data_IF_589192811495
#
_entry.id   IF_589192811495
#
_cell.length_a   1.000
_cell.length_b   1.000
_cell.length_c   1.000
_cell.angle_alpha   90.00
_cell.angle_beta   90.00
_cell.angle_gamma   90.00
#
_symmetry.space_group_name_H-M   'P 1'
#
loop_
_entity.id
_entity.type
_entity.pdbx_description
1 polymer ?
#
# COMPACT_ATOMS: atom_id res chain seq x y z
N UNK A 1 -8.43 -3.64 25.42
CA UNK A 1 -9.97 -3.87 24.25
C UNK A 1 -10.03 -2.28 23.60
N UNK A 2 -10.51 -1.56 24.80
CA UNK A 2 -11.12 -0.25 24.16
C UNK A 2 -9.90 0.95 23.84
N UNK A 3 -8.55 0.30 24.90
CA UNK A 3 -7.28 1.12 23.95
C UNK A 3 -6.49 0.77 23.14
N UNK A 4 -7.15 -0.68 22.18
CA UNK A 4 -6.47 -1.03 21.00
C UNK A 4 -7.88 -0.28 20.10
N UNK A 5 -8.70 -0.70 20.26
CA UNK A 5 -9.89 0.06 19.40
C UNK A 5 -9.46 1.10 18.90
N UNK A 6 -9.36 2.50 20.22
CA UNK A 6 -9.11 3.50 19.72
C UNK A 6 -7.80 3.85 19.04
N UNK A 7 -6.69 3.17 19.18
CA UNK A 7 -5.20 2.98 18.60
C UNK A 7 -5.67 2.45 16.89
N UNK A 8 -6.48 1.52 16.79
CA UNK A 8 -6.86 0.84 15.31
C UNK A 8 -8.35 2.09 14.59
N UNK A 9 -8.96 2.75 15.18
CA UNK A 9 -9.38 4.01 14.91
C UNK A 9 -8.47 4.82 14.22
N UNK A 10 -7.47 5.65 15.34
CA UNK A 10 -6.69 6.65 15.14
C UNK A 10 -5.69 6.64 13.97
N UNK A 11 -5.21 5.00 13.85
CA UNK A 11 -4.60 4.57 12.43
C UNK A 11 -5.88 4.44 11.29
N UNK A 12 -6.61 4.32 11.36
CA UNK A 12 -7.98 3.89 10.25
C UNK A 12 -8.08 5.48 10.16
N UNK A 13 -7.97 6.57 11.24
CA UNK A 13 -7.90 8.06 11.14
C UNK A 13 -7.37 8.89 10.64
N UNK A 14 -5.70 7.61 10.14
CA UNK A 14 -4.90 8.81 9.99
C UNK A 14 -5.04 8.49 8.25
N UNK A 15 -5.57 6.79 7.78
CA UNK A 15 -5.88 6.82 6.43
C UNK A 15 -7.60 7.52 5.58
N UNK A 16 -7.74 8.11 7.20
CA UNK A 16 -9.70 8.73 7.13
C UNK A 16 -9.38 9.98 7.11
N UNK A 17 -8.80 10.72 8.03
CA UNK A 17 -9.26 12.38 8.60
C UNK A 17 -7.96 13.28 7.83
N UNK A 18 -8.05 13.15 6.32
CA UNK A 18 -7.17 14.30 6.12
C UNK A 18 -9.05 14.66 5.11
N UNK A 19 -9.93 14.22 5.07
CA UNK A 19 -11.36 14.53 5.19
C UNK A 19 -12.26 13.96 5.60
N UNK A 20 -13.57 14.59 6.32
CA UNK A 20 -14.46 14.62 6.28
C UNK A 20 -15.27 15.32 7.20
N UNK A 21 -16.08 15.75 6.83
CA UNK A 21 -17.63 15.93 6.99
C UNK A 21 -18.60 16.73 5.68
N UNK A 22 -18.50 15.93 4.50
CA UNK A 22 -18.47 17.08 3.01
C UNK A 22 -18.97 18.77 3.25
N UNK A 23 -18.31 18.72 3.95
CA UNK A 23 -17.53 19.96 4.11
C UNK A 23 -18.46 21.23 4.60
N UNK A 24 -17.90 21.21 6.04
CA UNK A 24 -18.79 22.38 7.09
C UNK A 24 -17.96 23.67 6.49
N UNK A 25 -18.87 24.58 6.55
CA UNK A 25 -18.87 26.08 6.25
C UNK A 25 -18.84 26.63 4.76
N UNK A 26 -18.55 25.06 3.76
CA UNK A 26 -19.24 25.49 2.58
C UNK A 26 -20.55 25.86 2.34
N UNK A 27 -21.28 26.89 0.95
CA UNK A 27 -22.32 26.95 0.49
C UNK A 27 -22.89 26.23 0.00
N UNK A 28 -23.89 26.13 -0.45
CA UNK A 28 -24.57 24.84 -1.39
C UNK A 28 -24.02 24.61 -2.73
N UNK A 29 -23.50 26.04 -3.38
CA UNK A 29 -22.95 26.47 -4.08
C UNK A 29 -21.25 25.74 -4.79
N UNK A 30 -20.60 25.88 -3.44
CA UNK A 30 -19.36 25.47 -3.36
C UNK A 30 -19.13 24.31 -3.29
N UNK A 31 -20.24 23.57 -2.51
CA UNK A 31 -20.51 21.58 -2.31
C UNK A 31 -20.44 21.39 -3.70
N UNK A 32 -21.96 21.78 -4.25
CA UNK A 32 -21.93 21.15 -5.78
C UNK A 32 -20.95 20.96 -6.59
N UNK A 33 -20.11 22.45 -6.76
CA UNK A 33 -18.87 22.85 -7.59
C UNK A 33 -17.26 21.98 -6.96
N UNK A 34 -17.16 21.28 -5.58
CA UNK A 34 -16.59 20.12 -5.55
C UNK A 34 -17.13 19.12 -5.90
N UNK A 35 -18.28 18.57 -5.53
CA UNK A 35 -18.64 17.11 -6.17
C UNK A 35 -18.61 16.91 -7.44
N UNK A 36 -18.86 18.42 -8.39
CA UNK A 36 -19.04 17.69 -10.04
C UNK A 36 -17.08 18.16 -10.15
N UNK A 37 -15.92 18.92 -9.86
CA UNK A 37 -14.98 18.84 -9.69
C UNK A 37 -14.64 17.43 -9.47
N UNK A 38 -14.97 16.75 -8.07
CA UNK A 38 -14.27 15.38 -7.61
C UNK A 38 -14.86 14.73 -8.84
N UNK A 39 -15.68 14.30 -9.67
CA UNK A 39 -16.52 13.44 -10.39
C UNK A 39 -15.67 12.93 -11.35
N UNK A 40 -15.66 14.73 -12.10
CA UNK A 40 -15.02 14.68 -13.31
C UNK A 40 -13.54 14.94 -13.17
N UNK A 41 -12.95 15.06 -11.91
CA UNK A 41 -10.94 14.71 -12.06
C UNK A 41 -11.68 13.25 -11.66
N UNK A 42 -12.22 12.09 -11.47
CA UNK A 42 -12.29 10.91 -11.03
C UNK A 42 -12.19 9.72 -12.45
N UNK A 43 -13.08 10.40 -12.91
CA UNK A 43 -13.88 10.13 -14.54
C UNK A 43 -12.25 10.36 -15.35
N UNK A 44 -11.85 12.05 -15.67
CA UNK A 44 -10.22 12.14 -16.00
C UNK A 44 -9.65 11.28 -16.00
N UNK A 45 -9.23 11.07 -14.84
CA UNK A 45 -7.91 10.12 -14.12
C UNK A 45 -8.44 8.54 -14.95
N UNK A 46 -9.33 8.24 -14.55
CA UNK A 46 -9.69 7.23 -15.47
C UNK A 46 -9.53 6.30 -17.04
N UNK A 47 -10.05 7.27 -17.37
CA UNK A 47 -10.12 7.58 -18.89
C UNK A 47 -8.59 8.35 -19.23
N UNK A 48 -7.76 8.67 -18.65
CA UNK A 48 -6.39 9.66 -18.81
C UNK A 48 -6.57 10.58 -19.93
N UNK A 49 -7.53 11.01 -19.51
CA UNK A 49 -7.79 12.39 -20.36
C UNK A 49 -7.51 13.61 -19.50
N UNK A 50 -6.71 14.64 -20.34
CA UNK A 50 -5.93 16.00 -20.11
C UNK A 50 -6.64 17.06 -19.34
N UNK A 51 -7.74 16.87 -19.33
CA UNK A 51 -8.54 18.01 -19.07
C UNK A 51 -10.26 17.57 -18.34
N UNK A 52 -10.63 17.44 -16.89
CA UNK A 52 -11.69 17.30 -16.91
C UNK A 52 -12.93 18.58 -17.22
N UNK A 53 -12.48 19.45 -17.70
CA UNK A 53 -13.37 20.48 -18.57
C UNK A 53 -13.90 19.46 -20.12
N UNK A 54 -13.20 18.73 -20.64
CA UNK A 54 -13.64 17.98 -21.72
C UNK A 54 -15.10 16.81 -21.49
N UNK A 55 -15.60 16.85 -20.72
CA UNK A 55 -16.24 15.40 -19.93
C UNK A 55 -17.38 16.07 -20.42
N UNK A 56 -18.45 15.67 -21.30
CA UNK A 56 -20.01 15.79 -21.30
C UNK A 56 -20.44 15.29 -19.96
N UNK A 57 -21.18 16.42 -19.50
CA UNK A 57 -22.08 16.12 -18.29
C UNK A 57 -23.01 15.25 -18.08
N UNK A 58 -23.84 14.96 -19.53
CA UNK A 58 -25.19 14.36 -19.70
C UNK A 58 -24.90 13.28 -20.71
N UNK A 59 -23.95 12.75 -21.26
CA UNK A 59 -23.25 11.52 -21.61
C UNK A 59 -23.17 10.72 -20.62
N UNK A 60 -23.36 9.43 -21.30
CA UNK A 60 -23.76 8.41 -19.92
C UNK A 60 -22.19 7.89 -19.91
N UNK A 61 -21.67 7.74 -18.86
CA UNK A 61 -20.50 7.26 -18.30
C UNK A 61 -20.27 5.90 -19.37
N UNK A 62 -20.77 5.28 -19.90
CA UNK A 62 -20.43 3.71 -20.83
C UNK A 62 -20.44 4.17 -22.33
N UNK A 63 -20.58 5.43 -22.45
CA UNK A 63 -20.76 6.19 -24.12
C UNK A 63 -19.45 6.49 -23.68
N UNK A 64 -18.79 7.37 -22.47
CA UNK A 64 -17.57 8.22 -22.32
C UNK A 64 -16.52 6.67 -22.85
N UNK A 65 -16.60 5.98 -22.33
CA UNK A 65 -15.63 4.34 -22.28
C UNK A 65 -15.29 4.00 -20.93
N UNK A 66 -16.17 4.26 -20.07
CA UNK A 66 -16.30 3.99 -18.59
C UNK A 66 -16.78 2.24 -18.57
N UNK A 67 -15.92 1.05 -18.39
CA UNK A 67 -16.09 0.14 -18.48
C UNK A 67 -16.94 -0.74 -16.98
N UNK A 68 -16.96 -1.67 -16.56
CA UNK A 68 -17.12 -2.12 -15.10
C UNK A 68 -15.93 -2.41 -14.26
N UNK A 69 -15.20 -1.79 -14.45
CA UNK A 69 -13.89 -2.43 -13.36
C UNK A 69 -13.70 -0.87 -13.03
N UNK A 70 -13.52 -0.26 -14.54
CA UNK A 70 -13.38 1.22 -14.09
C UNK A 70 -14.37 2.28 -13.23
N UNK A 71 -15.82 1.28 -13.30
CA UNK A 71 -16.90 1.38 -12.60
C UNK A 71 -16.53 1.60 -10.94
N UNK A 72 -16.17 0.45 -10.99
CA UNK A 72 -15.43 0.35 -9.38
C UNK A 72 -14.42 0.86 -8.81
N UNK A 73 -13.76 1.23 -9.51
CA UNK A 73 -12.49 2.20 -9.38
C UNK A 73 -13.00 3.31 -8.62
N UNK A 74 -13.98 4.26 -9.77
CA UNK A 74 -14.59 5.15 -9.94
C UNK A 74 -15.32 5.78 -8.19
N UNK A 75 -16.56 4.29 -8.07
CA UNK A 75 -17.04 4.21 -6.93
C UNK A 75 -16.28 4.09 -5.70
N UNK A 76 -15.14 3.41 -5.46
CA UNK A 76 -14.37 3.55 -4.53
C UNK A 76 -13.51 5.00 -4.19
N UNK A 77 -13.39 5.64 -5.25
CA UNK A 77 -12.76 7.03 -5.64
C UNK A 77 -13.66 7.92 -4.33
N UNK A 78 -14.69 7.84 -5.13
CA UNK A 78 -15.84 8.62 -4.51
C UNK A 78 -16.11 8.47 -3.19
N UNK A 79 -16.06 6.90 -3.13
CA UNK A 79 -16.93 6.55 -1.30
C UNK A 79 -15.65 7.31 -0.85
N UNK A 80 -14.54 7.29 -0.92
CA UNK A 80 -13.21 7.21 -0.18
C UNK A 80 -13.18 9.21 0.24
N UNK A 81 -13.81 9.82 -1.14
CA UNK A 81 -14.09 11.75 -0.80
C UNK A 81 -15.39 11.51 0.02
N UNK A 82 -16.07 10.96 -0.02
CA UNK A 82 -17.77 11.50 0.15
C UNK A 82 -18.06 10.90 1.40
N UNK A 83 -17.11 9.58 2.14
CA UNK A 83 -17.26 9.05 3.25
C UNK A 83 -18.76 8.35 3.69
N UNK A 84 -19.31 8.35 2.13
CA UNK A 84 -20.48 7.42 1.92
C UNK A 84 -20.49 6.13 1.62
N UNK A 85 -21.39 4.98 2.20
CA UNK A 85 -21.24 3.89 1.47
C UNK A 85 -22.30 3.78 0.26
N UNK A 86 -22.01 4.02 -1.06
CA UNK A 86 -21.38 3.70 -1.96
C UNK A 86 -22.92 2.61 -2.98
N UNK A 87 -23.67 2.41 -3.22
CA UNK A 87 -24.53 1.08 -3.69
C UNK A 87 -23.50 0.61 -4.74
N UNK A 88 -23.18 -0.64 -5.02
CA UNK A 88 -22.32 -1.06 -5.95
C UNK A 88 -23.00 -0.83 -7.45
N UNK A 89 -24.40 -0.57 -7.22
CA UNK A 89 -25.13 -0.32 -8.92
C UNK A 89 -25.28 1.37 -8.90
N UNK A 90 -24.46 2.14 -8.28
CA UNK A 90 -24.15 3.80 -8.17
C UNK A 90 -24.24 4.03 -9.31
N UNK A 91 -23.74 3.35 -10.15
CA UNK A 91 -22.92 4.03 -11.82
C UNK A 91 -24.03 3.43 -12.84
N UNK A 92 -24.72 2.67 -12.33
CA UNK A 92 -26.01 1.70 -13.42
C UNK A 92 -27.29 2.67 -13.02
N UNK A 93 -27.33 3.21 -11.79
CA UNK A 93 -28.62 3.92 -11.22
C UNK A 93 -28.39 5.53 -11.73
N UNK A 94 -27.39 5.63 -11.83
CA UNK A 94 -26.72 7.37 -12.37
C UNK A 94 -25.70 7.65 -13.52
N UNK A 95 -26.22 7.02 -14.42
CA UNK A 95 -25.65 6.60 -15.56
C UNK A 95 -24.69 7.82 -16.42
N UNK A 96 -25.12 9.01 -15.60
CA UNK A 96 -24.46 10.10 -16.47
C UNK A 96 -23.65 10.83 -15.14
N UNK A 97 -22.59 12.23 -15.14
CA UNK A 97 -22.12 12.75 -14.27
C UNK A 97 -22.42 13.79 -13.49
N UNK A 98 -24.09 13.78 -14.50
CA UNK A 98 -24.75 14.89 -13.76
C UNK A 98 -25.66 14.03 -12.61
N UNK A 99 -26.28 13.10 -13.20
CA UNK A 99 -26.67 12.09 -12.15
C UNK A 99 -26.41 11.64 -10.84
N UNK A 100 -25.03 11.60 -10.78
CA UNK A 100 -23.75 10.85 -10.23
C UNK A 100 -23.78 11.76 -9.09
N UNK A 101 -23.59 13.15 -9.73
CA UNK A 101 -23.23 14.29 -8.47
C UNK A 101 -24.68 14.46 -7.70
N UNK A 102 -25.79 14.77 -8.73
CA UNK A 102 -27.00 14.87 -7.99
C UNK A 102 -27.00 14.02 -6.74
N UNK A 103 -26.83 12.51 -7.17
CA UNK A 103 -27.09 11.53 -6.03
C UNK A 103 -26.47 11.92 -4.95
N UNK A 104 -24.78 12.37 -4.82
CA UNK A 104 -23.66 12.26 -3.88
C UNK A 104 -24.38 13.46 -3.19
N UNK A 105 -24.51 14.62 -4.07
CA UNK A 105 -25.53 16.07 -3.49
C UNK A 105 -26.30 15.31 -2.12
N UNK A 106 -27.21 14.59 -2.88
CA UNK A 106 -28.68 14.38 -1.73
C UNK A 106 -27.68 13.35 -0.45
N UNK A 107 -27.03 12.41 -0.96
CA UNK A 107 -26.58 11.49 0.10
C UNK A 107 -25.63 12.53 1.31
N UNK A 108 -25.05 12.85 0.91
CA UNK A 108 -24.30 13.87 1.48
C UNK A 108 -25.24 14.76 2.38
N UNK A 109 -25.98 15.79 1.81
CA UNK A 109 -27.13 16.55 2.35
C UNK A 109 -27.46 16.00 3.51
N UNK A 110 -28.03 14.46 3.50
CA UNK A 110 -28.66 13.50 4.76
C UNK A 110 -27.72 13.06 5.63
N UNK A 111 -26.55 13.14 5.21
CA UNK A 111 -25.34 12.61 6.53
C UNK A 111 -25.02 13.83 7.13
N UNK A 112 -25.03 15.08 6.90
CA UNK A 112 -24.62 16.13 8.18
C UNK A 112 -26.13 16.00 8.80
N UNK A 113 -27.58 15.76 7.95
CA UNK A 113 -28.54 16.12 8.90
C UNK A 113 -28.79 15.15 10.15
N UNK A 114 -28.40 14.13 9.88
CA UNK A 114 -28.45 13.06 10.79
C UNK A 114 -29.42 12.18 10.75
N UNK A 115 -30.20 11.89 9.91
CA UNK A 115 -31.30 10.94 9.46
C UNK A 115 -30.91 10.04 8.73
N UNK A 116 -30.70 8.95 8.91
CA UNK A 116 -30.65 7.90 8.79
C UNK A 116 -32.20 7.45 8.16
N UNK A 117 -32.52 7.46 6.94
CA UNK A 117 -33.53 6.40 6.51
C UNK A 117 -33.55 5.23 6.11
N UNK A 118 -33.88 3.91 7.61
CA UNK A 118 -33.65 2.83 6.72
C UNK A 118 -35.07 2.96 5.51
N UNK A 119 -34.77 2.27 4.66
CA UNK A 119 -36.05 1.65 3.57
C UNK A 119 -37.28 0.88 4.00
N UNK A 120 -38.01 1.69 3.57
CA UNK A 120 -39.58 1.12 4.35
C UNK A 120 -39.98 -0.21 3.65
N UNK A 121 -40.51 -1.36 3.99
CA UNK A 121 -41.13 -2.73 3.74
C UNK A 121 -42.50 -2.26 2.93
N UNK A 122 -42.54 -2.70 2.00
CA UNK A 122 -43.89 -2.79 1.35
C UNK A 122 -43.93 -4.64 0.68
N UNK A 123 -44.24 -5.12 1.44
CA UNK A 123 -44.92 -6.71 1.37
C UNK A 123 -45.50 -7.19 -0.19
N UNK A 124 -45.13 -7.84 -0.36
CA UNK A 124 -45.81 -8.54 -1.68
C UNK A 124 -44.94 -9.80 -2.07
N UNK A 125 -44.82 -11.02 -1.49
CA UNK A 125 -45.31 -12.41 -2.09
C UNK A 125 -44.23 -13.12 -3.50
N UNK A 126 -43.16 -13.60 -3.40
CA UNK A 126 -43.15 -14.93 -4.31
C UNK A 126 -41.83 -14.69 -5.27
N UNK A 127 -41.17 -15.71 -5.82
CA UNK A 127 -40.44 -16.24 -4.75
C UNK A 127 -39.16 -16.36 -4.91
N UNK A 128 -38.44 -17.47 -3.87
CA UNK A 128 -36.86 -17.25 -3.48
C UNK A 128 -36.21 -17.96 -4.94
N UNK A 129 -35.29 -17.36 -6.08
CA UNK A 129 -34.57 -18.29 -6.55
C UNK A 129 -33.17 -18.39 -5.96
N UNK A 130 -33.08 -19.91 -5.55
CA UNK A 130 -31.96 -20.66 -5.56
C UNK A 130 -31.43 -20.45 -7.08
N UNK A 131 -30.37 -19.46 -7.67
CA UNK A 131 -29.13 -19.87 -8.31
C UNK A 131 -28.52 -18.55 -8.77
N UNK A 132 -27.30 -18.21 -8.81
CA UNK A 132 -26.21 -18.34 -9.64
C UNK A 132 -26.37 -16.80 -10.42
N UNK A 133 -25.76 -15.86 -9.57
CA UNK A 133 -26.13 -14.53 -10.41
C UNK A 133 -24.22 -14.40 -10.21
N UNK A 134 -23.65 -15.16 -11.73
CA UNK A 134 -22.78 -14.90 -11.95
C UNK A 134 -21.60 -13.37 -12.58
N UNK A 135 -21.61 -13.25 -11.28
CA UNK A 135 -21.42 -11.61 -11.06
C UNK A 135 -19.96 -11.99 -10.11
N UNK A 136 -18.65 -11.97 -10.32
CA UNK A 136 -17.80 -12.13 -9.50
C UNK A 136 -17.64 -10.60 -8.29
N UNK A 137 -18.17 -10.66 -6.91
CA UNK A 137 -17.43 -9.35 -6.60
C UNK A 137 -15.70 -9.75 -6.62
N UNK A 138 -14.73 -8.83 -6.39
CA UNK A 138 -13.55 -8.96 -6.05
C UNK A 138 -13.07 -9.85 -4.97
N UNK A 139 -13.20 -10.93 -4.81
CA UNK A 139 -13.04 -11.69 -4.01
C UNK A 139 -12.45 -11.63 -2.91
N UNK A 140 -12.69 -11.47 -1.64
CA UNK A 140 -11.87 -11.23 -0.55
C UNK A 140 -10.99 -11.95 -0.44
N UNK A 141 -9.83 -12.41 -0.71
CA UNK A 141 -9.12 -13.70 -0.88
C UNK A 141 -9.05 -14.64 0.40
N UNK A 142 -9.47 -15.90 -0.01
CA UNK A 142 -10.05 -17.05 0.91
C UNK A 142 -9.28 -16.98 2.18
N UNK A 143 -7.62 -17.11 1.36
CA UNK A 143 -6.62 -17.03 1.95
C UNK A 143 -5.95 -16.10 3.05
N UNK A 144 -6.39 -15.25 2.88
CA UNK A 144 -6.25 -13.95 3.27
C UNK A 144 -6.98 -13.59 4.68
N UNK A 145 -8.73 -13.79 4.28
CA UNK A 145 -9.40 -14.06 5.83
C UNK A 145 -8.56 -14.73 6.40
N UNK A 146 -8.79 -16.18 6.23
CA UNK A 146 -7.83 -17.38 7.41
C UNK A 146 -6.91 -16.83 7.79
N UNK A 147 -5.81 -16.29 7.33
CA UNK A 147 -4.84 -15.62 7.73
C UNK A 147 -4.82 -14.68 8.64
N UNK A 148 -5.80 -13.79 8.26
CA UNK A 148 -6.19 -12.48 9.07
C UNK A 148 -7.11 -13.14 10.75
N UNK A 149 -8.31 -14.21 10.54
CA UNK A 149 -8.91 -14.95 11.37
C UNK A 149 -7.79 -15.13 12.81
N UNK A 150 -6.68 -16.26 12.47
CA UNK A 150 -5.58 -16.69 13.11
C UNK A 150 -4.75 -15.55 13.95
N UNK A 151 -4.14 -14.85 13.35
CA UNK A 151 -3.70 -13.26 13.68
C UNK A 151 -4.87 -12.55 14.75
N UNK A 152 -6.13 -12.55 14.57
CA UNK A 152 -6.87 -11.55 15.44
C UNK A 152 -7.48 -12.28 16.21
N UNK A 153 -7.18 -13.33 16.46
CA UNK A 153 -7.76 -14.60 17.22
C UNK A 153 -6.25 -14.89 18.46
N UNK A 154 -4.93 -14.00 18.22
CA UNK A 154 -3.80 -14.01 18.63
C UNK A 154 -3.39 -15.98 18.48
N UNK A 155 -4.07 -16.21 17.42
CA UNK A 155 -3.12 -18.09 17.05
C UNK A 155 -1.57 -17.96 15.88
N UNK A 156 -0.60 -17.07 16.73
CA UNK A 156 0.32 -16.17 15.92
C UNK A 156 1.42 -17.91 15.09
N UNK A 157 1.32 -18.34 15.84
CA UNK A 157 1.58 -20.28 15.61
C UNK A 157 1.02 -20.94 14.58
N UNK A 158 -0.14 -20.59 14.63
CA UNK A 158 -1.47 -21.24 13.58
C UNK A 158 -1.60 -20.19 11.95
N UNK A 159 -1.61 -19.01 12.52
CA UNK A 159 -1.34 -18.08 11.16
C UNK A 159 -0.09 -18.19 10.61
N UNK A 160 1.47 -18.12 11.24
CA UNK A 160 2.60 -18.16 10.69
C UNK A 160 2.53 -20.00 10.02
N UNK A 161 1.78 -20.97 10.71
CA UNK A 161 1.82 -22.67 9.61
C UNK A 161 1.27 -21.52 8.09
N UNK A 162 -0.34 -21.51 8.52
CA UNK A 162 -0.82 -21.21 7.06
C UNK A 162 0.41 -20.45 6.07
N UNK A 163 0.46 -19.39 6.88
CA UNK A 163 1.65 -18.19 5.83
C UNK A 163 2.98 -19.56 5.10
N UNK A 164 3.06 -20.54 5.94
CA UNK A 164 4.25 -21.58 5.70
C UNK A 164 3.83 -22.51 4.49
N UNK A 165 2.42 -22.91 4.70
CA UNK A 165 2.14 -23.71 3.95
C UNK A 165 1.55 -23.32 2.96
N UNK A 166 1.15 -22.08 2.66
CA UNK A 166 0.87 -21.10 1.49
C UNK A 166 2.50 -21.43 0.62
N UNK A 167 2.84 -20.29 1.27
CA UNK A 167 4.18 -20.39 0.44
C UNK A 167 4.89 -21.44 0.14
N UNK A 168 5.28 -22.75 0.85
CA UNK A 168 5.31 -23.85 0.15
C UNK A 168 5.09 -24.79 -0.97
N UNK A 169 3.55 -24.29 -0.83
CA UNK A 169 2.89 -24.81 -2.33
C UNK A 169 3.49 -23.92 -3.68
N UNK A 170 2.83 -22.41 -2.93
CA UNK A 170 3.35 -21.64 -4.05
C UNK A 170 5.01 -22.00 -4.86
N UNK A 171 6.27 -21.90 -3.71
CA UNK A 171 7.43 -22.27 -4.25
C UNK A 171 7.55 -23.48 -5.58
N UNK A 172 6.78 -24.44 -5.21
CA UNK A 172 6.54 -25.69 -6.36
C UNK A 172 5.56 -25.07 -7.87
N UNK A 173 5.52 -23.89 -7.91
CA UNK A 173 4.80 -23.51 -9.30
C UNK A 173 5.93 -22.26 -9.70
N UNK A 174 6.85 -22.19 -9.13
CA UNK A 174 7.79 -21.22 -9.60
C UNK A 174 8.97 -21.98 -10.55
N UNK A 175 9.46 -21.12 -11.86
CA UNK A 175 10.48 -21.31 -12.63
C UNK A 175 11.83 -20.31 -12.25
N UNK A 176 13.01 -21.26 -12.10
CA UNK A 176 14.45 -20.52 -12.17
C UNK A 176 14.72 -20.64 -13.09
N UNK A 177 14.28 -20.66 -14.17
CA UNK A 177 15.15 -20.51 -15.35
C UNK A 177 14.45 -19.32 -16.45
N UNK A 178 12.89 -18.79 -16.10
CA UNK A 178 12.26 -17.92 -17.15
C UNK A 178 12.58 -16.75 -16.71
N UNK A 179 12.82 -15.59 -17.28
CA UNK A 179 12.74 -14.21 -17.04
C UNK A 179 11.28 -13.72 -16.30
N UNK A 180 11.44 -12.82 -15.25
CA UNK A 180 10.35 -12.36 -15.01
C UNK A 180 9.94 -11.00 -15.99
N UNK A 181 8.66 -10.98 -16.64
CA UNK A 181 7.91 -10.00 -17.40
C UNK A 181 7.71 -8.82 -16.29
N UNK A 182 7.99 -7.84 -16.30
CA UNK A 182 8.27 -6.18 -15.16
C UNK A 182 6.90 -5.45 -15.62
N UNK A 183 6.54 -5.04 -14.40
CA UNK A 183 6.49 -3.89 -14.88
C UNK A 183 7.32 -2.60 -14.16
N UNK A 184 7.15 -1.61 -14.86
CA UNK A 184 8.34 -0.35 -14.60
C UNK A 184 8.32 -0.16 -13.19
N UNK A 185 9.65 0.38 -13.15
CA UNK A 185 10.10 0.87 -11.58
C UNK A 185 8.42 2.66 -11.43
N UNK A 186 7.92 2.80 -10.94
CA UNK A 186 6.47 3.45 -10.87
C UNK A 186 7.35 5.12 -10.05
N UNK A 187 7.65 5.83 -10.83
CA UNK A 187 7.42 7.13 -10.26
C UNK A 187 6.17 8.09 -9.67
N UNK A 188 6.68 8.02 -8.01
CA UNK A 188 5.76 8.34 -7.34
C UNK A 188 6.02 10.28 -7.04
N UNK A 189 7.46 10.86 -7.47
CA UNK A 189 7.70 11.89 -7.04
C UNK A 189 8.60 12.36 -8.21
N UNK A 190 8.73 13.53 -8.14
CA UNK A 190 9.02 14.34 -9.84
C UNK A 190 9.98 15.28 -8.68
N UNK A 191 11.40 16.04 -9.09
CA UNK A 191 11.80 16.83 -9.02
C UNK A 191 13.81 16.89 -9.79
N UNK A 192 14.56 17.60 -9.58
CA UNK A 192 15.33 18.21 -10.41
C UNK A 192 16.87 17.72 -9.91
N UNK A 193 17.16 17.49 -8.21
CA UNK A 193 17.37 17.22 -7.25
C UNK A 193 18.30 15.41 -7.57
N UNK A 194 20.02 15.44 -7.73
CA UNK A 194 20.00 13.82 -7.42
C UNK A 194 21.31 13.44 -6.07
N UNK A 195 21.13 12.56 -5.58
CA UNK A 195 20.80 11.60 -6.09
C UNK A 195 19.07 11.32 -6.37
N UNK A 196 18.57 10.31 -6.91
CA UNK A 196 17.33 9.57 -7.20
C UNK A 196 17.01 8.96 -5.65
N UNK A 197 16.12 8.83 -5.64
CA UNK A 197 15.33 7.53 -4.47
C UNK A 197 14.72 6.34 -5.28
N UNK A 198 15.46 5.01 -5.15
CA UNK A 198 14.49 3.84 -5.51
C UNK A 198 14.33 3.38 -4.09
N UNK A 199 12.81 2.93 -3.73
CA UNK A 199 12.25 2.50 -2.85
C UNK A 199 11.79 1.09 -3.11
N UNK A 200 12.42 0.11 -2.40
CA UNK A 200 12.18 -1.29 -2.22
C UNK A 200 10.65 -1.37 -1.85
N UNK A 201 9.74 -1.83 -2.46
CA UNK A 201 8.54 -2.12 -1.80
C UNK A 201 8.52 -3.54 -0.80
N UNK A 202 8.35 -3.85 -0.09
CA UNK A 202 8.24 -4.57 1.48
C UNK A 202 7.33 -5.72 0.39
N UNK A 203 7.56 -6.91 1.12
CA UNK A 203 6.57 -7.94 0.36
C UNK A 203 5.56 -8.33 0.72
N UNK A 204 4.92 -7.41 1.96
CA UNK A 204 3.67 -7.44 2.27
C UNK A 204 2.47 -7.08 1.27
N UNK A 205 1.09 -7.81 1.50
CA UNK A 205 0.32 -7.13 0.34
C UNK A 205 -0.51 -5.82 0.72
N UNK A 206 0.18 -4.93 1.12
CA UNK A 206 -0.31 -3.70 1.24
C UNK A 206 0.00 -2.37 -0.51
N UNK A 207 0.62 -3.45 -1.44
CA UNK A 207 1.05 -2.69 -2.84
C UNK A 207 2.01 -1.15 -2.48
N UNK A 208 2.17 -0.63 -3.84
CA UNK A 208 3.33 0.47 -4.03
C UNK A 208 2.91 1.53 -3.15
N UNK A 209 1.77 1.85 -2.69
CA UNK A 209 1.28 3.23 -2.02
C UNK A 209 1.94 3.29 -0.65
N UNK A 210 2.56 2.33 0.15
CA UNK A 210 2.62 2.67 1.12
C UNK A 210 3.82 3.97 1.24
N UNK A 211 4.43 4.25 0.48
CA UNK A 211 5.77 5.12 0.13
C UNK A 211 4.91 6.56 -0.84
N UNK A 212 3.73 6.35 -0.76
CA UNK A 212 2.75 7.79 -1.26
C UNK A 212 3.36 8.96 -0.21
N UNK A 213 2.76 8.58 0.94
CA UNK A 213 2.95 10.29 1.69
C UNK A 213 4.57 10.39 2.09
N UNK A 214 5.45 9.32 1.63
CA UNK A 214 6.77 9.44 1.86
C UNK A 214 7.09 10.29 0.44
N UNK A 215 7.14 9.30 -0.65
CA UNK A 215 7.36 10.34 -1.91
C UNK A 215 7.28 11.72 -2.33
N UNK A 216 6.08 11.64 -1.10
CA UNK A 216 5.26 13.24 -1.75
C UNK A 216 5.82 14.81 -0.87
N UNK A 217 6.78 14.09 0.32
CA UNK A 217 7.86 14.76 0.70
C UNK A 217 9.15 15.51 -0.01
N UNK A 218 9.46 14.92 -1.41
CA UNK A 218 10.72 14.87 -2.07
C UNK A 218 9.79 15.35 -3.46
N UNK A 219 8.72 15.86 -3.65
CA UNK A 219 7.60 16.77 -4.82
C UNK A 219 8.70 18.01 -5.11
N UNK A 220 8.84 18.09 -6.33
CA UNK A 220 9.40 18.85 -7.00
C UNK A 220 10.61 19.08 -6.59
N UNK A 221 11.24 18.14 -5.64
CA UNK A 221 13.01 18.56 -5.19
C UNK A 221 13.57 16.98 -5.56
N UNK A 222 13.33 15.91 -5.38
CA UNK A 222 14.16 14.59 -6.31
C UNK A 222 13.01 13.55 -6.95
N UNK A 223 13.58 12.76 -7.90
CA UNK A 223 12.93 11.80 -8.48
C UNK A 223 12.40 10.49 -7.24
N UNK A 224 11.25 10.21 -6.91
CA UNK A 224 10.93 8.98 -6.23
C UNK A 224 10.74 8.14 -6.98
N UNK A 225 11.25 6.82 -6.69
CA UNK A 225 10.60 5.58 -7.93
C UNK A 225 10.36 4.79 -7.18
N UNK A 226 9.37 3.77 -6.91
CA UNK A 226 8.88 2.31 -6.42
C UNK A 226 9.21 1.39 -7.19
N UNK A 227 10.00 0.12 -6.41
CA UNK A 227 10.32 -0.97 -7.39
C UNK A 227 9.00 -2.10 -6.46
N UNK A 228 8.29 -2.71 -7.64
CA UNK A 228 7.07 -3.40 -6.95
C UNK A 228 8.01 -4.78 -6.94
N UNK A 229 7.83 -6.02 -6.02
CA UNK A 229 7.91 -6.97 -6.25
C UNK A 229 7.54 -7.60 -6.91
N UNK A 230 7.91 -8.55 -7.79
CA UNK A 230 7.33 -9.34 -9.28
C UNK A 230 6.08 -10.40 -8.39
N UNK A 231 5.48 -10.86 -9.23
CA UNK A 231 4.63 -11.64 -8.86
C UNK A 231 3.31 -11.54 -8.01
N UNK A 232 2.91 -10.10 -7.23
CA UNK A 232 2.22 -9.62 -5.88
C UNK A 232 0.58 -9.48 -8.11
N UNK A 233 0.45 -9.10 -8.96
CA UNK A 233 -0.07 -8.88 -9.93
C UNK A 233 -0.74 -10.47 -10.35
N UNK A 234 -2.13 -10.60 -10.50
CA UNK A 234 -2.46 -11.39 -10.85
C UNK A 234 -1.96 -12.78 -11.84
N UNK A 235 -1.71 -12.01 -12.84
CA UNK A 235 -1.10 -12.42 -14.37
C UNK A 235 0.67 -12.37 -14.12
N UNK A 236 1.41 -11.88 -12.57
CA UNK A 236 2.75 -12.33 -12.58
C UNK A 236 3.29 -13.41 -12.16
N UNK A 237 3.70 -14.37 -12.70
CA UNK A 237 5.20 -15.29 -12.59
C UNK A 237 5.33 -14.86 -10.75
N UNK A 238 5.09 -15.61 -10.04
CA UNK A 238 6.59 -15.67 -8.82
C UNK A 238 7.74 -15.82 -9.00
N UNK A 239 8.87 -15.37 -9.07
CA UNK A 239 10.68 -15.22 -8.90
C UNK A 239 10.49 -16.74 -8.21
N UNK A 240 11.22 -18.28 -8.63
CA UNK A 240 11.83 -18.98 -8.04
C UNK A 240 12.85 -18.86 -7.29
N UNK A 241 13.98 -17.74 -7.59
CA UNK A 241 14.91 -17.80 -6.78
C UNK A 241 15.33 -16.26 -6.61
N UNK A 242 16.07 -15.47 -4.97
CA UNK A 242 16.29 -14.24 -5.09
C UNK A 242 16.58 -13.40 -6.44
N UNK A 243 18.00 -13.98 -6.76
CA UNK A 243 18.68 -13.61 -8.00
C UNK A 243 17.87 -13.50 -9.18
N UNK A 244 16.66 -13.65 -9.04
CA UNK A 244 15.56 -13.12 -10.52
C UNK A 244 14.72 -11.93 -10.26
N UNK A 245 15.05 -11.73 -8.44
CA UNK A 245 14.28 -10.44 -7.84
C UNK A 245 15.35 -9.37 -8.33
N UNK A 246 16.47 -9.86 -7.41
CA UNK A 246 17.13 -8.58 -8.26
C UNK A 246 17.83 -8.58 -9.45
N UNK A 247 17.80 -8.95 -10.20
CA UNK A 247 17.96 -8.93 -12.01
C UNK A 247 17.02 -8.22 -11.84
N UNK A 248 15.52 -8.57 -11.71
CA UNK A 248 14.72 -7.58 -12.19
C UNK A 248 14.41 -6.48 -11.34
N UNK A 249 15.11 -5.97 -10.14
CA UNK A 249 15.24 -4.68 -10.18
C UNK A 249 16.71 -4.02 -10.51
N UNK A 250 17.25 -4.58 -11.16
CA UNK A 250 18.46 -3.73 -11.57
C UNK A 250 18.36 -3.28 -12.97
N UNK A 251 17.29 -4.42 -13.99
CA UNK A 251 16.64 -4.06 -14.97
C UNK A 251 15.42 -2.77 -14.63
N UNK A 252 14.61 -2.72 -14.15
CA UNK A 252 13.96 -1.49 -13.74
C UNK A 252 14.35 -0.38 -13.13
N UNK A 253 15.73 -0.13 -12.77
CA UNK A 253 16.15 0.54 -12.08
C UNK A 253 17.45 1.18 -13.59
N UNK A 254 17.83 0.23 -14.54
CA UNK A 254 18.29 0.73 -15.94
C UNK A 254 17.35 1.31 -16.59
N UNK A 255 16.02 0.98 -16.63
CA UNK A 255 15.16 1.25 -17.72
C UNK A 255 14.69 2.81 -17.09
N UNK A 256 14.56 2.84 -16.07
CA UNK A 256 14.16 4.43 -15.64
C UNK A 256 15.60 5.49 -15.25
N UNK A 257 16.49 5.15 -14.68
CA UNK A 257 17.81 5.93 -14.87
C UNK A 257 18.46 6.60 -15.71
N UNK A 258 18.43 7.60 -15.88
CA UNK A 258 19.30 8.27 -17.23
C UNK A 258 20.55 7.84 -16.90
N UNK A 259 21.47 7.34 -15.90
CA UNK A 259 22.74 6.84 -15.33
C UNK A 259 23.00 7.77 -14.06
N UNK A 260 21.81 8.33 -13.54
CA UNK A 260 22.06 9.43 -12.42
C UNK A 260 22.22 8.38 -10.95
N UNK A 261 23.04 9.21 -9.98
CA UNK A 261 23.63 8.46 -9.13
C UNK A 261 22.33 8.44 -8.46
N UNK A 262 22.15 7.31 -7.25
CA UNK A 262 20.60 7.27 -6.80
C UNK A 262 21.00 6.15 -5.94
N UNK A 263 20.25 6.43 -4.71
CA UNK A 263 20.01 5.72 -3.19
C UNK A 263 19.21 4.95 -3.25
N UNK A 264 19.01 3.69 -2.39
CA UNK A 264 18.09 2.41 -2.08
C UNK A 264 17.66 2.53 -1.10
N UNK A 265 16.09 2.40 -1.12
CA UNK A 265 15.18 2.90 0.24
C UNK A 265 14.57 2.14 1.02
N UNK A 266 14.84 1.04 1.37
CA UNK A 266 13.31 0.16 1.55
C UNK A 266 12.99 0.23 3.19
N UNK A 267 11.96 0.14 3.78
CA UNK A 267 10.61 0.07 4.66
C UNK A 267 10.70 -1.78 5.18
N UNK A 268 10.39 -2.02 6.21
CA UNK A 268 10.33 -3.08 6.85
C UNK A 268 11.15 -4.42 5.96
N UNK A 269 10.64 -5.54 5.40
CA UNK A 269 10.98 -6.25 4.40
C UNK A 269 11.56 -6.16 3.46
N UNK A 270 11.25 -4.31 2.91
CA UNK A 270 11.52 -3.77 1.42
C UNK A 270 13.11 -3.45 1.95
N UNK A 271 13.84 -3.13 3.15
CA UNK A 271 14.85 -3.05 3.39
C UNK A 271 16.30 -3.99 3.01
N UNK A 272 15.57 -5.32 3.56
CA UNK A 272 16.22 -6.18 3.34
C UNK A 272 16.62 -6.87 1.72
N UNK A 273 15.39 -6.50 1.33
CA UNK A 273 15.50 -6.43 -0.22
C UNK A 273 16.14 -5.71 -0.71
N UNK A 274 16.16 -4.77 -0.35
CA UNK A 274 17.46 -3.45 -0.67
C UNK A 274 18.94 -3.24 -0.44
N UNK A 275 18.95 -4.09 0.87
CA UNK A 275 20.72 -4.80 1.33
C UNK A 275 21.27 -5.56 0.34
N UNK A 276 20.01 -6.70 -0.42
CA UNK A 276 20.76 -7.70 -1.21
C UNK A 276 20.52 -7.57 -2.62
N UNK A 277 20.02 -6.05 -2.90
CA UNK A 277 20.16 -5.36 -3.91
C UNK A 277 21.35 -4.47 -4.22
N UNK A 278 21.62 -3.95 -2.81
CA UNK A 278 22.92 -2.94 -2.88
C UNK A 278 24.11 -4.10 -3.34
N UNK A 279 23.84 -5.16 -2.40
CA UNK A 279 24.98 -6.28 -2.80
C UNK A 279 25.25 -6.85 -4.08
N UNK A 280 23.97 -6.74 -4.67
CA UNK A 280 24.14 -7.33 -6.15
C UNK A 280 24.53 -6.97 -7.15
N UNK A 281 24.26 -5.56 -6.96
CA UNK A 281 24.42 -4.38 -7.73
C UNK A 281 26.09 -3.91 -7.69
N UNK A 282 26.84 -4.13 -6.29
CA UNK A 282 28.13 -3.93 -6.32
C UNK A 282 28.96 -5.20 -7.14
N UNK A 283 28.46 -6.20 -6.78
CA UNK A 283 29.20 -7.40 -7.76
C UNK A 283 28.84 -6.76 -9.06
N UNK A 284 28.12 -5.80 -9.84
CA UNK A 284 27.95 -5.87 -11.05
C UNK A 284 28.87 -4.68 -11.43
N UNK A 285 29.56 -4.02 -10.40
CA UNK A 285 30.38 -2.70 -10.21
C UNK A 285 29.45 -1.31 -10.62
N UNK A 286 28.00 -1.74 -10.22
CA UNK A 286 27.16 -0.53 -9.78
C UNK A 286 27.05 -0.19 -8.47
N UNK A 287 27.11 1.21 -7.96
CA UNK A 287 27.23 1.50 -6.51
C UNK A 287 26.24 2.20 -6.73
N UNK A 288 25.50 2.36 -5.59
CA UNK A 288 24.65 2.61 -4.93
C UNK A 288 24.90 4.04 -4.00
N UNK A 289 25.12 5.65 -4.37
CA UNK A 289 25.37 6.42 -3.34
C UNK A 289 25.18 6.06 -1.88
N UNK A 290 23.94 5.53 -1.61
CA UNK A 290 23.85 5.30 -0.28
C UNK A 290 22.49 4.14 -0.02
N UNK A 291 22.27 3.48 1.36
CA UNK A 291 21.49 2.61 1.41
C UNK A 291 20.26 2.70 2.51
N UNK A 292 19.25 3.55 2.81
CA UNK A 292 18.05 3.76 3.67
C UNK A 292 17.48 2.66 4.25
N UNK A 293 17.43 2.48 5.45
CA UNK A 293 17.23 1.28 6.21
C UNK A 293 15.71 1.86 7.14
N UNK A 294 14.50 1.86 6.80
CA UNK A 294 13.49 2.71 7.54
C UNK A 294 12.91 1.44 8.28
N UNK A 295 13.10 1.34 9.78
CA UNK A 295 12.83 0.40 10.84
C UNK A 295 12.63 -1.35 9.93
N UNK A 296 13.51 -1.29 9.64
CA UNK A 296 13.68 -2.72 8.54
C UNK A 296 14.96 -4.01 9.67
N UNK A 297 14.33 -5.09 9.26
CA UNK A 297 14.78 -6.56 10.56
C UNK A 297 15.72 -7.19 9.76
N UNK A 298 17.05 -7.42 10.05
CA UNK A 298 17.33 -8.26 9.47
C UNK A 298 16.84 -9.77 9.54
N UNK A 299 17.29 -10.57 8.29
CA UNK A 299 16.05 -12.14 8.82
C UNK A 299 16.74 -12.53 10.41
N UNK A 300 15.79 -13.33 11.32
CA UNK A 300 15.89 -13.30 12.32
C UNK A 300 16.47 -12.84 13.38
N UNK A 301 16.26 -11.53 13.35
CA UNK A 301 16.91 -10.10 13.98
C UNK A 301 15.59 -9.80 14.70
N UNK A 302 14.62 -10.09 14.14
CA UNK A 302 13.23 -9.73 15.40
C UNK A 302 12.77 -10.63 16.41
N UNK A 303 12.45 -9.59 17.64
CA UNK A 303 11.93 -10.48 18.37
C UNK A 303 10.38 -11.39 18.02
N UNK A 304 9.95 -12.28 19.12
CA UNK A 304 8.77 -12.77 18.78
C UNK A 304 7.66 -12.01 19.78
N UNK A 305 8.22 -11.58 20.55
CA UNK A 305 6.94 -10.24 20.69
C UNK A 305 6.84 -9.11 19.70
N UNK A 306 7.81 -8.40 19.15
CA UNK A 306 7.53 -7.44 18.00
C UNK A 306 6.66 -8.37 16.53
N UNK A 307 7.42 -9.31 16.57
CA UNK A 307 6.64 -10.19 15.58
C UNK A 307 5.35 -10.48 15.61
N UNK A 308 4.86 -10.80 16.97
CA UNK A 308 3.57 -11.10 17.37
C UNK A 308 2.67 -9.47 17.43
N UNK A 309 2.95 -8.66 17.71
CA UNK A 309 2.23 -7.79 17.94
C UNK A 309 2.10 -6.32 16.21
N UNK A 310 3.18 -7.14 15.01
CA UNK A 310 3.07 -6.67 14.07
C UNK A 310 2.05 -7.51 13.09
N UNK A 311 1.89 -8.60 13.73
CA UNK A 311 0.92 -9.80 13.02
C UNK A 311 -0.28 -9.71 13.41
N UNK A 312 -0.41 -9.12 14.27
CA UNK A 312 -1.89 -9.03 15.19
C UNK A 312 -2.10 -7.43 14.25
N UNK A 313 -1.49 -6.48 13.96
CA UNK A 313 -1.95 -5.25 13.01
C UNK A 313 -2.07 -5.51 12.04
N UNK A 314 -1.27 -6.24 11.36
CA UNK A 314 -1.80 -6.82 10.09
C UNK A 314 -2.90 -7.61 10.09
N UNK A 315 -3.26 -8.35 10.75
CA UNK A 315 -4.55 -9.02 10.75
C UNK A 315 -5.37 -8.13 10.79
N UNK A 316 -5.52 -7.38 11.44
CA UNK A 316 -6.69 -6.15 11.89
C UNK A 316 -6.86 -5.74 10.34
N UNK A 317 -5.77 -4.94 10.09
CA UNK A 317 -5.93 -4.68 8.48
C UNK A 317 -6.18 -5.26 7.69
N UNK A 318 -5.62 -6.15 7.32
CA UNK A 318 -6.53 -7.52 6.14
C UNK A 318 -7.67 -8.20 6.51
N UNK A 319 -8.28 -7.90 7.78
CA UNK A 319 -9.87 -8.24 8.11
C UNK A 319 -10.94 -7.00 7.34
N UNK A 320 -10.24 -5.67 7.75
CA UNK A 320 -10.92 -4.58 7.50
C UNK A 320 -10.65 -4.46 5.81
N UNK A 321 -9.34 -4.44 5.11
CA UNK A 321 -9.22 -4.46 3.99
C UNK A 321 -8.38 -5.65 3.32
N UNK A 322 -8.82 -7.05 3.02
CA UNK A 322 -8.35 -8.20 2.64
C UNK A 322 -7.81 -8.17 1.45
N UNK A 323 -6.74 -8.29 1.55
CA UNK A 323 -5.83 -8.40 -0.23
C UNK A 323 -6.29 -9.53 -1.16
N UNK A 324 -6.05 -9.38 -2.38
CA UNK A 324 -6.43 -10.66 -3.14
C UNK A 324 -5.46 -11.91 -3.04
N UNK A 325 -5.91 -13.47 -2.92
CA UNK A 325 -5.15 -14.43 -2.38
C UNK A 325 -3.90 -14.44 -3.35
N UNK A 326 -3.98 -13.71 -4.69
CA UNK A 326 -2.23 -13.83 -5.28
C UNK A 326 -1.63 -12.57 -4.33
N UNK A 327 -1.80 -11.68 -3.71
CA UNK A 327 -0.89 -11.16 -2.88
C UNK A 327 -0.44 -12.03 -1.42
N UNK A 328 -1.60 -12.52 -1.45
CA UNK A 328 -0.97 -13.23 -0.24
C UNK A 328 -0.04 -14.64 -0.42
N UNK A 329 -0.61 -15.06 -1.46
CA UNK A 329 0.74 -16.02 -2.11
C UNK A 329 1.58 -15.58 -2.54
N UNK A 330 1.67 -14.36 -2.76
CA UNK A 330 3.10 -13.93 -3.20
C UNK A 330 4.06 -13.42 -2.03
N UNK A 331 3.61 -12.23 -0.78
CA UNK A 331 4.34 -12.46 0.56
C UNK A 331 4.87 -13.32 1.36
N UNK A 332 3.55 -14.80 1.28
CA UNK A 332 4.25 -15.90 1.98
C UNK A 332 5.39 -16.23 1.08
N UNK A 333 5.32 -16.44 -0.16
CA UNK A 333 6.40 -17.19 -0.90
C UNK A 333 7.95 -15.90 -0.58
N UNK A 334 7.56 -14.77 -0.33
CA UNK A 334 9.21 -13.82 -0.50
C UNK A 334 9.08 -14.39 0.94
N UNK A 335 8.47 -14.13 2.00
CA UNK A 335 8.75 -14.83 3.13
C UNK A 335 9.87 -16.28 3.45
N UNK A 336 9.96 -17.32 2.46
CA UNK A 336 10.14 -18.33 2.87
C UNK A 336 11.00 -17.95 1.82
N UNK A 337 10.96 -17.13 0.65
CA UNK A 337 12.63 -17.03 -0.49
C UNK A 337 13.42 -16.67 -0.07
N UNK A 338 13.28 -15.52 1.55
CA UNK A 338 14.22 -14.64 2.38
C UNK A 338 14.42 -15.44 3.44
N UNK A 339 14.25 -16.30 4.26
CA UNK A 339 14.09 -17.35 4.88
C UNK A 339 15.60 -17.55 4.80
N UNK A 340 16.34 -17.22 5.44
CA UNK A 340 17.87 -17.95 6.15
C UNK A 340 18.83 -17.49 5.07
N UNK A 341 18.11 -16.38 3.89
CA UNK A 341 19.35 -15.57 3.33
C UNK A 341 20.18 -14.92 3.76
N UNK A 342 21.66 -15.55 3.60
CA UNK A 342 22.85 -14.48 4.44
C UNK A 342 22.23 -12.79 3.86
N UNK A 343 22.50 -11.87 4.51
CA UNK A 343 22.83 -10.92 4.26
C UNK A 343 24.65 -10.44 4.26
N UNK A 344 24.72 -10.39 2.53
CA UNK A 344 26.39 -9.79 2.24
C UNK A 344 26.78 -8.78 2.65
N UNK A 345 28.59 -8.54 3.25
CA UNK A 345 28.59 -6.87 3.13
C UNK A 345 28.46 -5.99 2.03
N UNK A 346 28.37 -4.80 2.30
CA UNK A 346 28.20 -3.67 1.16
C UNK A 346 29.31 -2.79 1.83
N UNK A 347 29.82 -2.26 0.47
CA UNK A 347 30.42 -1.04 0.77
C UNK A 347 29.92 0.20 1.04
N UNK A 348 28.75 -0.12 0.47
CA UNK A 348 27.79 1.35 0.24
C UNK A 348 27.16 1.45 1.74
N UNK A 349 27.77 2.87 1.94
CA UNK A 349 27.43 3.88 3.16
C UNK A 349 25.79 2.96 3.47
N UNK A 350 25.60 2.67 4.53
CA UNK A 350 24.28 2.32 5.14
C UNK A 350 23.60 3.05 5.95
N UNK A 351 22.18 3.77 6.26
CA UNK A 351 21.44 4.95 7.00
C UNK A 351 20.36 3.74 8.16
N UNK A 352 19.97 4.11 9.15
CA UNK A 352 19.41 2.71 9.70
C UNK A 352 18.06 4.08 10.78
N UNK A 353 17.13 4.40 10.20
CA UNK A 353 16.31 4.77 10.54
C UNK A 353 15.51 3.84 11.67
N UNK A 354 14.92 4.43 13.05
CA UNK A 354 14.31 3.45 13.65
C UNK A 354 13.08 4.69 14.29
N UNK A 355 12.16 3.51 14.25
CA UNK A 355 11.04 4.11 14.95
C UNK A 355 11.08 4.16 16.10
N UNK A 356 10.77 5.29 17.14
CA UNK A 356 10.88 5.30 18.44
C UNK A 356 9.91 4.77 19.12
N UNK A 357 8.84 5.15 18.72
CA UNK A 357 7.52 4.37 19.44
C UNK A 357 6.91 2.82 19.44
N UNK A 358 6.89 1.88 20.26
CA UNK A 358 6.46 0.81 20.34
C UNK A 358 5.54 0.47 19.51
N UNK A 359 5.13 -0.61 18.99
CA UNK A 359 3.19 -0.88 18.53
C UNK A 359 2.67 -0.92 19.72
N UNK A 360 1.36 -0.40 19.98
CA UNK A 360 0.77 -0.78 21.02
C UNK A 360 0.16 -2.26 21.35
N UNK A 361 0.29 -2.98 20.55
CA UNK A 361 -0.13 -4.54 21.48
C UNK A 361 1.27 -5.22 21.45
N UNK A 362 2.39 -4.19 21.43
CA UNK A 362 3.97 -4.88 22.41
C UNK A 362 3.63 -4.91 23.72
N UNK A 363 4.13 -6.14 24.21
CA UNK A 363 4.53 -6.45 25.40
C UNK A 363 6.10 -7.28 25.88
N UNK A 364 6.60 -6.15 25.80
CA UNK A 364 8.40 -6.32 26.26
C UNK A 364 8.24 -5.48 27.92
N UNK A 365 9.85 -6.54 28.36
CA UNK A 365 10.28 -6.59 29.80
C UNK A 365 11.12 -5.85 29.71
N UNK A 366 12.39 -5.29 28.50
CA UNK A 366 13.21 -4.53 27.72
C UNK A 366 12.23 -3.59 27.15
N UNK A 367 12.25 -2.36 27.11
CA UNK A 367 11.52 -1.31 26.55
C UNK A 367 12.33 -1.00 25.15
N UNK A 368 13.36 -1.52 25.05
CA UNK A 368 14.04 -1.40 23.35
C UNK A 368 14.69 -2.74 22.75
N UNK A 369 14.45 -3.65 23.59
CA UNK A 369 14.90 -5.31 22.97
C UNK A 369 14.19 -5.15 21.56
N UNK A 370 12.98 -4.48 20.97
CA UNK A 370 12.32 -4.92 20.05
C UNK A 370 12.61 -4.15 19.06
N UNK A 371 13.81 -3.28 19.00
CA UNK A 371 13.99 -2.08 18.09
C UNK A 371 14.64 -2.85 17.46
N UNK A 372 14.84 -2.08 15.67
CA UNK A 372 15.68 -2.80 14.99
C UNK A 372 17.26 -2.61 15.18
N UNK A 373 18.54 -3.15 14.70
CA UNK A 373 19.41 -3.45 15.00
C UNK A 373 20.41 -3.77 13.13
N UNK A 374 21.78 -3.16 12.78
CA UNK A 374 22.02 -3.13 12.04
C UNK A 374 23.41 -2.95 11.77
N UNK A 375 24.11 -3.79 12.75
CA UNK A 375 25.69 -3.67 12.57
C UNK A 375 26.53 -3.50 11.68
N UNK A 376 26.30 -2.94 10.45
CA UNK A 376 27.10 -2.13 9.62
C UNK A 376 26.07 -1.17 8.85
N UNK A 377 25.56 -0.21 9.78
CA UNK A 377 24.81 0.63 9.38
C UNK A 377 26.18 1.82 9.93
N UNK A 378 26.47 2.51 9.17
CA UNK A 378 27.04 3.62 9.12
C UNK A 378 26.58 4.66 9.94
N UNK A 379 25.28 5.04 10.02
CA UNK A 379 24.49 6.01 10.60
C UNK A 379 23.43 5.36 11.31
N UNK A 380 22.64 5.62 12.45
CA UNK A 380 21.49 4.79 13.39
C UNK A 380 20.69 6.67 13.90
N UNK A 381 19.50 6.51 13.26
CA UNK A 381 18.36 7.74 14.12
C UNK A 381 17.14 7.24 14.31
N UNK A 382 16.65 7.64 15.14
CA UNK A 382 15.27 7.56 15.40
C UNK A 382 14.38 8.39 15.44
N UNK A 383 13.20 8.01 14.67
CA UNK A 383 12.17 9.05 14.83
C UNK A 383 11.15 8.89 15.32
N UNK A 384 10.01 9.78 15.29
CA UNK A 384 8.59 9.80 15.96
C UNK A 384 7.66 8.48 15.38
N UNK A 385 6.89 7.95 15.78
CA UNK A 385 5.86 7.08 15.19
C UNK A 385 6.40 5.58 15.63
N UNK A 386 5.40 4.46 15.18
CA UNK A 386 5.83 3.52 15.11
C UNK A 386 6.07 2.35 13.94
N UNK A 387 6.26 1.46 13.83
CA UNK A 387 6.62 1.20 12.39
C UNK A 387 5.65 1.18 11.20
N UNK A 388 4.43 1.54 11.25
CA UNK A 388 3.72 1.94 10.03
C UNK A 388 3.16 3.49 10.10
N UNK A 389 3.17 3.86 11.10
CA UNK A 389 2.94 5.97 11.44
C UNK A 389 4.66 6.58 10.95
N UNK A 390 5.64 6.23 10.97
CA UNK A 390 6.81 7.07 10.53
C UNK A 390 6.98 7.25 9.32
N UNK A 391 6.77 6.26 8.25
CA UNK A 391 6.70 6.95 6.86
C UNK A 391 5.02 6.84 6.29
N UNK A 392 4.27 7.64 6.77
CA UNK A 392 3.06 8.08 7.01
C UNK A 392 2.69 9.28 7.47
N UNK A 393 2.56 9.30 8.73
CA UNK A 393 2.46 10.26 9.63
C UNK A 393 3.29 11.45 9.91
N UNK A 394 4.30 10.73 9.70
CA UNK A 394 6.06 11.09 10.29
C UNK A 394 6.71 10.75 9.23
N UNK A 395 6.22 11.03 7.86
CA UNK A 395 6.86 11.03 6.57
C UNK A 395 7.80 12.46 6.31
N UNK A 396 7.57 13.17 6.78
CA UNK A 396 8.02 14.53 6.67
C UNK A 396 9.31 14.48 7.90
N UNK A 397 9.67 14.14 8.64
CA UNK A 397 10.33 14.18 9.71
C UNK A 397 11.18 12.70 9.35
N UNK A 398 10.53 12.10 8.77
CA UNK A 398 11.85 10.76 7.87
C UNK A 398 12.48 11.39 6.98
N UNK A 399 11.76 11.74 5.81
CA UNK A 399 12.17 12.47 4.79
C UNK A 399 13.52 13.55 5.26
N UNK A 400 13.08 14.15 6.19
CA UNK A 400 13.77 15.28 6.56
C UNK A 400 15.56 14.18 7.18
N UNK A 401 15.48 13.29 7.57
CA UNK A 401 16.95 12.71 8.41
C UNK A 401 17.39 11.91 7.32
N UNK A 402 16.60 11.67 5.78
CA UNK A 402 17.37 11.54 4.42
C UNK A 402 17.97 12.66 3.56
N UNK A 403 17.61 13.45 3.91
CA UNK A 403 17.93 14.88 3.01
C UNK A 403 19.47 15.46 3.91
N UNK A 404 19.50 15.21 5.29
CA UNK A 404 20.28 15.94 5.69
C UNK A 404 21.35 14.85 6.12
N UNK A 405 20.70 13.37 5.86
CA UNK A 405 22.25 13.20 5.40
C UNK A 405 22.88 12.88 4.03
N UNK A 406 22.11 12.92 3.26
CA UNK A 406 22.16 12.68 1.50
C UNK A 406 23.06 14.26 1.73
N UNK A 407 23.13 15.63 2.26
CA UNK A 407 23.93 16.54 2.27
C UNK A 407 25.82 16.52 2.93
N UNK A 408 25.74 15.37 3.60
CA UNK A 408 26.99 14.77 3.42
C UNK A 408 27.98 13.13 3.28
N UNK A 409 26.82 12.91 2.25
CA UNK A 409 27.44 12.04 1.41
C UNK A 409 28.46 12.55 -0.04
#
# INVERSE_FOLDING_TARGET
>A
MASQMRYLEDVLLIFILNGSTWRSGLTDEQRRAVLTDSVNSGIAKIMHLESSHAIDPDRSLQEIGLDSMMAVILRQRLAAVTHLELPPTLLFDYPTPNALIAYLYQQTGQAAAGKHHAPVASDSQRPTPTKDTGIPTPEAGMLSQQVARAFNARQFEHGQQLLDIIGAMAGRLTHDSLPLAGSPAVKLATGPDQPELYCVAPFLPMGIFEYADFAAQFQQQRNVWVLPNPGFAAEQRLPGQIKQVLDYYQNAIAQSSHHHPFVLVGHSGGGVLAHLLAAHLESQSIQPVALVLIDSYPSGSMTPEFRNSLMLSLGALWSTMPPADQQMIASAWYQQLLAGQSLPPISTPAMLIRCRDPLPSLQTSDSNAWQTQWPNAAITVDVPGDHFSMIHQYSDITAAQIRQWLETC
#
